data_IF_885197161184
#
_entry.id   IF_885197161184
#
_cell.length_a   1.000
_cell.length_b   1.000
_cell.length_c   1.000
_cell.angle_alpha   90.00
_cell.angle_beta   90.00
_cell.angle_gamma   90.00
#
_symmetry.space_group_name_H-M   'P 1'
#
loop_
_entity.id
_entity.type
_entity.pdbx_description
1 polymer ?
#
# COMPACT_ATOMS: atom_id res chain seq x y z
N UNK A 1 -7.09 -5.86 -47.62
CA UNK A 1 -5.96 -4.51 -46.78
C UNK A 1 -6.64 -4.90 -45.17
N UNK A 2 -5.94 -4.91 -44.00
CA UNK A 2 -6.39 -4.74 -42.87
C UNK A 2 -7.75 -5.17 -41.91
N UNK A 3 -6.96 -6.66 -41.25
CA UNK A 3 -8.04 -6.83 -40.57
C UNK A 3 -7.35 -8.29 -39.05
N UNK A 4 -5.80 -7.81 -38.97
CA UNK A 4 -4.99 -8.62 -38.27
C UNK A 4 -4.25 -8.12 -37.41
N UNK A 5 -4.26 -6.78 -37.22
CA UNK A 5 -3.60 -6.03 -36.05
C UNK A 5 -4.40 -5.50 -34.59
N UNK A 6 -5.64 -5.97 -34.40
CA UNK A 6 -6.76 -5.65 -33.51
C UNK A 6 -6.15 -6.64 -31.98
N UNK A 7 -6.03 -7.87 -32.66
CA UNK A 7 -6.08 -9.03 -31.24
C UNK A 7 -5.16 -8.94 -30.56
N UNK A 8 -3.56 -8.47 -30.85
CA UNK A 8 -2.38 -8.98 -29.85
C UNK A 8 -2.77 -7.65 -28.90
N UNK A 9 -3.48 -6.48 -28.82
CA UNK A 9 -3.27 -5.26 -28.03
C UNK A 9 -4.41 -5.46 -26.82
N UNK A 10 -5.03 -6.43 -26.99
CA UNK A 10 -6.17 -7.02 -26.17
C UNK A 10 -5.83 -7.95 -25.04
N UNK A 11 -4.39 -8.71 -25.01
CA UNK A 11 -4.07 -9.73 -24.35
C UNK A 11 -3.03 -9.10 -22.88
N UNK A 12 -2.48 -7.13 -23.39
CA UNK A 12 -1.84 -7.09 -22.27
C UNK A 12 -2.14 -6.58 -21.27
N UNK A 13 -3.75 -6.55 -21.38
CA UNK A 13 -4.45 -6.03 -20.31
C UNK A 13 -5.19 -7.06 -19.26
N UNK A 14 -4.82 -8.15 -19.22
CA UNK A 14 -5.42 -9.07 -18.32
C UNK A 14 -4.47 -10.03 -17.82
N UNK A 15 -3.14 -9.74 -17.54
CA UNK A 15 -2.54 -10.62 -16.85
C UNK A 15 -2.16 -9.89 -15.22
N UNK A 16 -2.53 -8.47 -15.50
CA UNK A 16 -2.02 -7.96 -13.64
C UNK A 16 -3.01 -8.03 -13.05
N UNK A 17 -4.34 -8.42 -13.62
CA UNK A 17 -5.92 -8.36 -12.37
C UNK A 17 -5.38 -9.40 -11.32
N UNK A 18 -4.51 -11.11 -11.84
CA UNK A 18 -5.03 -11.63 -11.38
C UNK A 18 -4.15 -12.12 -10.01
N UNK A 19 -2.78 -11.37 -10.50
CA UNK A 19 -1.44 -11.02 -9.73
C UNK A 19 -1.91 -10.24 -8.39
N UNK A 20 -2.38 -9.34 -8.68
CA UNK A 20 -3.20 -8.45 -7.72
C UNK A 20 -3.68 -9.18 -6.71
N UNK A 21 -4.81 -10.12 -6.82
CA UNK A 21 -5.68 -10.65 -6.14
C UNK A 21 -4.61 -11.89 -5.30
N UNK A 22 -3.74 -12.38 -6.28
CA UNK A 22 -2.57 -13.65 -5.94
C UNK A 22 -1.97 -12.64 -4.56
N UNK A 23 -1.51 -11.66 -4.79
CA UNK A 23 -0.15 -11.24 -3.63
C UNK A 23 -1.06 -10.76 -2.74
N UNK A 24 -2.00 -10.11 -2.63
CA UNK A 24 -3.14 -9.18 -1.63
C UNK A 24 -3.19 -10.84 -0.49
N UNK A 25 -3.85 -11.72 -1.05
CA UNK A 25 -4.52 -12.94 -0.72
C UNK A 25 -3.01 -13.26 0.34
N UNK A 26 -1.75 -13.50 -0.10
CA UNK A 26 -0.69 -14.00 -0.17
C UNK A 26 -0.40 -13.13 0.95
N UNK A 27 -0.44 -11.87 1.13
CA UNK A 27 0.34 -10.73 2.22
C UNK A 27 -0.66 -11.06 3.24
N UNK A 28 -2.02 -11.31 3.28
CA UNK A 28 -2.67 -10.95 4.15
C UNK A 28 -3.01 -12.42 4.95
N UNK A 29 -2.43 -13.26 4.50
CA UNK A 29 -2.25 -14.74 4.57
C UNK A 29 -1.07 -14.90 5.99
N UNK A 30 0.49 -14.70 5.04
CA UNK A 30 1.43 -13.61 5.67
C UNK A 30 1.03 -13.20 7.31
N UNK A 31 0.24 -12.14 6.89
CA UNK A 31 0.21 -11.02 8.25
C UNK A 31 -0.50 -11.92 8.82
N UNK A 32 -1.64 -13.01 9.02
CA UNK A 32 -2.17 -13.84 9.74
C UNK A 32 -1.32 -14.88 10.45
N UNK A 33 -0.48 -15.60 10.01
CA UNK A 33 0.38 -16.25 10.70
C UNK A 33 1.29 -15.64 11.55
N UNK A 34 1.63 -13.96 11.34
CA UNK A 34 2.27 -13.53 12.05
C UNK A 34 1.46 -13.03 13.71
N UNK A 35 0.33 -12.29 13.02
CA UNK A 35 -0.51 -11.76 14.22
C UNK A 35 -0.80 -13.17 15.01
N UNK A 36 -0.93 -14.52 15.00
CA UNK A 36 -1.10 -15.40 15.35
C UNK A 36 0.44 -15.54 16.37
N UNK A 37 1.19 -15.58 15.89
CA UNK A 37 2.59 -16.67 16.38
C UNK A 37 3.16 -15.32 16.82
N UNK A 38 2.97 -13.85 16.69
CA UNK A 38 3.47 -13.16 17.58
C UNK A 38 2.67 -12.31 18.48
N UNK A 39 1.20 -12.77 18.42
CA UNK A 39 0.29 -12.47 19.39
C UNK A 39 0.02 -10.83 19.29
N UNK A 40 -0.25 -10.24 17.72
CA UNK A 40 -0.72 -8.79 17.58
C UNK A 40 -2.11 -8.77 17.05
N UNK A 41 -2.68 -8.18 18.35
CA UNK A 41 -3.89 -7.99 18.24
C UNK A 41 -4.36 -6.81 17.35
N UNK A 42 -3.99 -5.78 17.00
CA UNK A 42 -4.49 -4.65 15.60
C UNK A 42 -3.39 -4.92 14.43
N UNK A 43 -3.32 -6.41 14.12
CA UNK A 43 -2.86 -6.54 12.64
C UNK A 43 -3.96 -5.91 11.64
N UNK A 44 -3.65 -4.85 10.84
CA UNK A 44 -4.35 -4.08 9.84
C UNK A 44 -4.62 -5.43 9.04
N UNK A 45 -5.62 -6.12 8.11
CA UNK A 45 -5.68 -6.54 7.17
C UNK A 45 -5.54 -5.18 5.81
N UNK A 46 -4.75 -5.84 5.04
CA UNK A 46 -4.70 -4.87 4.13
C UNK A 46 -5.33 -5.46 2.73
N UNK A 47 -5.70 -3.89 2.35
CA UNK A 47 -6.66 -3.91 0.82
C UNK A 47 -5.92 -2.97 -0.37
N UNK A 48 -5.99 -3.73 -1.37
CA UNK A 48 -5.02 -3.46 -2.72
C UNK A 48 -5.44 -1.81 -2.96
N UNK A 49 -4.72 -1.16 -3.63
CA UNK A 49 -4.80 0.25 -3.87
C UNK A 49 -3.72 0.18 -5.48
N UNK A 50 -4.69 0.39 -6.57
CA UNK A 50 -3.42 0.59 -7.49
C UNK A 50 -2.68 1.51 -7.93
N UNK A 51 -3.34 2.62 -7.02
CA UNK A 51 -2.48 3.84 -7.09
C UNK A 51 -1.41 3.98 -6.43
N UNK A 52 -0.83 2.61 -5.92
CA UNK A 52 0.59 2.72 -4.68
C UNK A 52 1.58 1.65 -6.61
N UNK A 53 1.08 1.16 -7.30
CA UNK A 53 1.48 1.42 -8.28
C UNK A 53 1.89 2.12 -9.09
N UNK A 54 1.66 2.82 -9.30
CA UNK A 54 2.15 4.20 -9.75
C UNK A 54 3.24 5.12 -8.96
N UNK A 55 3.13 4.84 -7.75
CA UNK A 55 4.57 5.34 -7.31
C UNK A 55 5.49 4.23 -7.32
N UNK A 56 5.16 3.28 -7.39
CA UNK A 56 6.27 2.47 -7.40
C UNK A 56 7.18 2.46 -8.69
N UNK A 57 6.11 2.47 -9.70
CA UNK A 57 6.69 3.29 -11.57
C UNK A 57 7.93 4.13 -11.28
N UNK A 58 6.96 5.43 -10.59
CA UNK A 58 7.91 6.75 -10.63
C UNK A 58 9.46 6.10 -9.80
N UNK A 59 8.97 5.31 -8.99
CA UNK A 59 10.27 5.43 -8.23
C UNK A 59 11.57 4.45 -8.97
N UNK A 60 10.91 3.12 -9.59
CA UNK A 60 11.82 2.54 -10.51
C UNK A 60 12.38 3.46 -11.62
N UNK A 61 11.19 4.48 -12.23
CA UNK A 61 12.24 5.32 -13.46
C UNK A 61 12.96 5.89 -13.43
N UNK A 62 13.18 6.43 -12.04
CA UNK A 62 14.38 6.86 -11.93
C UNK A 62 16.29 6.40 -11.93
N UNK A 63 15.97 4.83 -12.03
CA UNK A 63 17.28 3.72 -12.37
C UNK A 63 16.87 3.15 -13.43
N UNK A 64 16.37 3.56 -14.07
CA UNK A 64 15.87 2.86 -15.41
C UNK A 64 15.17 1.32 -15.17
N UNK A 65 14.50 1.21 -14.55
CA UNK A 65 13.93 0.01 -13.69
C UNK A 65 14.75 -1.33 -12.79
N UNK A 66 16.09 -0.75 -12.89
CA UNK A 66 17.25 -1.37 -12.44
C UNK A 66 17.87 -0.50 -10.83
N UNK A 67 16.51 -0.38 -9.90
CA UNK A 67 16.89 0.12 -7.96
C UNK A 67 17.88 -1.09 -7.26
N UNK A 68 18.94 -0.89 -6.62
CA UNK A 68 19.11 -1.41 -5.59
C UNK A 68 18.41 -1.72 -4.35
N UNK A 69 18.03 -3.14 -4.28
CA UNK A 69 17.32 -3.44 -2.79
C UNK A 69 17.51 -2.37 -1.89
N UNK A 70 15.98 -1.31 -1.55
CA UNK A 70 16.09 -0.20 -0.25
C UNK A 70 14.43 -0.21 0.10
N UNK A 71 14.66 0.34 1.41
CA UNK A 71 13.28 0.74 1.63
C UNK A 71 13.37 2.26 1.63
N UNK A 72 12.23 2.79 0.99
CA UNK A 72 12.26 4.79 1.07
C UNK A 72 10.52 4.71 1.92
N UNK A 73 10.78 5.89 2.75
CA UNK A 73 9.71 6.52 3.06
C UNK A 73 9.31 7.75 2.21
N UNK A 74 8.16 7.90 1.98
CA UNK A 74 7.27 9.09 1.13
C UNK A 74 6.66 9.59 2.47
N UNK A 75 6.58 10.36 3.03
CA UNK A 75 6.06 11.84 3.67
C UNK A 75 5.64 12.75 3.27
N UNK A 76 5.21 13.24 2.18
CA UNK A 76 4.82 13.97 1.33
C UNK A 76 3.99 14.35 1.36
N UNK A 77 2.88 13.37 1.98
CA UNK A 77 1.62 13.54 2.75
C UNK A 77 2.13 13.76 4.23
N UNK A 78 1.18 14.72 5.14
CA UNK A 78 1.19 14.60 6.68
C UNK A 78 -0.01 13.99 6.82
N UNK A 79 -1.36 13.09 6.20
CA UNK A 79 -1.71 12.17 6.52
C UNK A 79 -1.01 10.55 6.17
N UNK A 80 -0.51 10.57 5.29
CA UNK A 80 -0.20 9.16 5.14
C UNK A 80 1.57 9.20 4.41
N UNK A 81 2.00 8.22 5.24
CA UNK A 81 3.34 7.56 5.39
C UNK A 81 3.01 6.72 3.80
N UNK A 82 3.73 6.87 3.17
CA UNK A 82 4.01 5.82 2.03
C UNK A 82 5.50 5.05 2.16
N UNK A 83 5.48 3.60 2.70
CA UNK A 83 6.78 2.88 2.71
C UNK A 83 6.74 2.18 1.26
N UNK A 84 7.80 2.57 0.80
CA UNK A 84 8.10 1.76 -0.51
C UNK A 84 9.80 0.61 -0.79
N UNK A 85 9.21 -0.85 -0.24
CA UNK A 85 10.06 -1.68 -0.17
C UNK A 85 10.48 -2.04 -2.23
N UNK A 86 11.58 -1.36 -2.89
CA UNK A 86 12.22 -1.66 -4.18
C UNK A 86 13.23 -2.73 -4.22
N UNK A 87 13.19 -3.41 -5.11
CA UNK A 87 14.20 -4.85 -5.65
C UNK A 87 14.30 -5.77 -4.52
N UNK A 88 12.79 -6.16 -4.07
CA UNK A 88 13.11 -7.24 -2.68
C UNK A 88 13.54 -8.53 -3.11
N UNK A 89 14.47 -8.77 -2.80
CA UNK A 89 14.96 -10.08 -3.13
C UNK A 89 14.66 -11.17 -1.77
N UNK A 90 14.01 -12.11 -2.31
CA UNK A 90 13.06 -12.73 -0.78
C UNK A 90 14.23 -13.65 -0.10
N UNK A 91 13.90 -12.68 0.99
CA UNK A 91 14.58 -13.02 2.31
C UNK A 91 15.35 -14.13 2.70
N UNK A 92 16.70 -14.23 2.89
CA UNK A 92 17.67 -15.19 3.66
C UNK A 92 17.20 -15.61 4.87
N UNK A 93 16.58 -14.63 5.24
CA UNK A 93 16.49 -14.97 7.21
C UNK A 93 15.22 -14.06 7.31
N UNK A 94 14.43 -14.48 8.71
CA UNK A 94 13.44 -14.29 9.37
C UNK A 94 12.27 -12.83 9.40
N UNK A 95 13.99 -12.05 9.74
CA UNK A 95 13.83 -10.52 10.12
C UNK A 95 13.22 -9.80 8.68
N UNK A 96 13.71 -9.78 7.67
CA UNK A 96 13.70 -9.56 5.88
C UNK A 96 12.03 -9.98 5.86
N UNK A 97 12.18 -11.21 6.17
CA UNK A 97 10.32 -11.44 5.84
C UNK A 97 9.30 -10.50 6.98
N UNK A 98 9.79 -10.32 8.12
CA UNK A 98 8.87 -9.24 9.01
C UNK A 98 8.88 -7.89 8.67
N UNK A 99 10.48 -7.76 8.04
CA UNK A 99 10.09 -6.18 7.64
C UNK A 99 9.00 -5.88 6.59
N UNK A 100 8.53 -6.87 5.59
CA UNK A 100 7.89 -7.26 4.61
C UNK A 100 6.35 -7.15 5.16
N UNK A 101 6.12 -7.96 5.70
CA UNK A 101 5.06 -8.49 6.27
C UNK A 101 4.42 -8.07 7.54
N UNK A 102 5.04 -7.33 8.01
CA UNK A 102 5.26 -6.74 9.59
C UNK A 102 4.47 -5.41 9.34
N UNK A 103 4.34 -4.84 10.39
CA UNK A 103 3.68 -3.39 10.71
C UNK A 103 2.32 -3.28 10.58
N UNK A 104 2.00 -3.50 11.61
CA UNK A 104 0.28 -3.93 12.23
C UNK A 104 -0.25 -2.64 11.91
N UNK A 105 0.50 -1.13 11.38
CA UNK A 105 -0.38 0.11 10.83
C UNK A 105 -0.28 0.27 9.34
N UNK A 106 0.10 -0.72 8.81
CA UNK A 106 -0.31 -0.85 6.97
C UNK A 106 -1.51 -1.16 6.44
N UNK A 107 -2.10 -0.66 6.29
CA UNK A 107 -3.69 -0.87 6.01
C UNK A 107 -4.09 -0.85 4.16
N UNK A 108 -2.92 -0.55 3.17
CA UNK A 108 -3.14 -0.48 1.81
C UNK A 108 -2.34 -1.19 1.55
N UNK A 109 -1.89 -1.42 0.27
CA UNK A 109 -0.40 -2.18 -0.93
C UNK A 109 -0.91 -1.99 -2.42
N UNK A 110 0.72 -1.82 -2.26
CA UNK A 110 0.69 -1.92 -4.24
C UNK A 110 1.61 -3.16 -4.34
N UNK A 111 1.48 -3.77 -5.68
CA UNK A 111 2.80 -4.32 -6.35
C UNK A 111 3.05 -4.15 -7.89
N UNK A 112 4.21 -4.22 -7.78
CA UNK A 112 4.76 -4.03 -9.39
C UNK A 112 6.11 -4.98 -9.64
N UNK A 113 6.12 -6.20 -10.49
CA UNK A 113 6.69 -6.74 -11.43
C UNK A 113 7.17 -6.45 -12.30
N UNK A 114 8.68 -6.11 -12.19
CA UNK A 114 9.07 -5.42 -13.97
C UNK A 114 10.59 -5.77 -13.76
N UNK A 115 10.99 -5.88 -15.21
CA UNK A 115 12.29 -6.42 -15.38
C UNK A 115 13.72 -5.11 -15.41
N UNK A 116 14.86 -5.06 -14.79
CA UNK A 116 15.89 -4.24 -15.11
C UNK A 116 16.30 -4.27 -16.45
N UNK A 117 16.25 -3.35 -17.21
CA UNK A 117 16.21 -2.89 -18.49
C UNK A 117 17.80 -3.34 -19.18
N UNK A 118 18.48 -3.18 -17.98
CA UNK A 118 20.39 -3.65 -18.42
C UNK A 118 20.39 -5.04 -17.86
N UNK A 119 19.86 -5.67 -16.84
CA UNK A 119 20.43 -7.31 -16.64
C UNK A 119 19.32 -8.18 -16.91
N UNK A 120 17.84 -7.64 -17.30
CA UNK A 120 16.91 -8.68 -17.60
C UNK A 120 16.36 -9.39 -16.18
N UNK A 121 17.12 -8.62 -14.92
CA UNK A 121 16.29 -9.36 -13.41
C UNK A 121 14.91 -9.18 -13.17
N UNK A 122 14.46 -9.84 -12.75
CA UNK A 122 13.19 -9.67 -12.40
C UNK A 122 13.21 -8.78 -10.87
N UNK A 123 12.77 -7.66 -10.89
CA UNK A 123 12.37 -6.85 -10.37
C UNK A 123 11.00 -6.54 -9.02
N UNK A 124 10.54 -7.32 -8.12
CA UNK A 124 9.54 -6.87 -7.75
C UNK A 124 9.44 -5.99 -6.25
N UNK A 125 8.69 -4.93 -6.37
CA UNK A 125 8.56 -4.15 -5.41
C UNK A 125 6.96 -3.94 -4.76
N UNK A 126 7.04 -3.40 -3.33
CA UNK A 126 6.04 -2.96 -2.95
C UNK A 126 5.75 -1.50 -2.42
N UNK A 127 4.77 -1.16 -2.08
CA UNK A 127 4.19 -0.10 -1.33
C UNK A 127 3.27 0.07 -0.76
N UNK A 128 3.58 0.36 0.86
CA UNK A 128 2.32 0.03 1.87
C UNK A 128 1.91 1.37 1.91
N UNK A 129 0.62 1.85 2.33
CA UNK A 129 0.49 3.00 3.60
C UNK A 129 -0.30 2.88 4.75
N UNK A 130 1.23 3.71 5.58
CA UNK A 130 0.95 3.59 6.74
C UNK A 130 0.52 4.63 7.45
N UNK A 131 -0.41 4.69 8.61
CA UNK A 131 -1.45 5.63 8.84
C UNK A 131 -0.56 6.54 9.58
N UNK A 132 -0.38 7.72 9.27
CA UNK A 132 0.56 8.55 10.25
C UNK A 132 0.38 9.17 11.26
N UNK A 133 0.74 8.03 12.22
CA UNK A 133 0.73 9.37 13.80
C UNK A 133 2.77 9.42 13.94
N UNK A 134 2.67 10.70 13.72
CA UNK A 134 4.16 11.08 13.52
C UNK A 134 5.27 10.74 14.87
N UNK A 135 6.49 9.86 13.40
CA UNK A 135 7.25 9.35 14.70
C UNK A 135 6.93 8.13 15.73
N UNK A 136 6.75 6.97 15.66
CA UNK A 136 6.69 5.57 16.21
C UNK A 136 5.60 5.29 16.22
N UNK A 137 4.97 3.91 15.43
CA UNK A 137 4.06 3.08 15.84
C UNK A 137 2.57 3.57 15.94
N UNK A 138 1.71 3.14 15.41
CA UNK A 138 0.73 2.25 15.45
C UNK A 138 1.22 0.95 16.11
N UNK A 139 1.99 0.91 17.74
CA UNK A 139 2.50 0.02 18.47
C UNK A 139 1.79 -1.48 18.15
N UNK A 140 2.18 -2.42 17.27
CA UNK A 140 2.21 -3.54 17.67
C UNK A 140 1.34 -3.92 19.09
N UNK A 141 0.56 -3.98 19.51
CA UNK A 141 -0.41 -3.96 20.35
C UNK A 141 -0.28 -5.11 20.56
N UNK A 142 0.16 -6.15 21.96
CA UNK A 142 0.04 -7.66 21.91
C UNK A 142 -1.27 -7.58 22.91
N UNK A 143 -1.37 -8.99 22.24
CA UNK A 143 -2.99 -9.73 22.41
C UNK A 143 -3.13 -10.18 21.77
N UNK A 144 -4.33 -11.18 22.03
CA UNK A 144 -5.16 -12.34 20.86
C UNK A 144 -5.39 -10.99 20.07
N UNK A 145 -4.95 -11.89 18.53
CA UNK A 145 -5.25 -11.60 17.63
C UNK A 145 -6.83 -11.39 16.88
N UNK A 146 -6.64 -9.89 16.07
CA UNK A 146 -7.91 -9.57 16.14
C UNK A 146 -8.39 -8.34 17.25
N UNK A 147 -8.42 -8.94 18.71
CA UNK A 147 -8.83 -8.27 20.07
C UNK A 147 -8.43 -6.55 20.30
N UNK A 148 -7.97 -5.84 19.46
CA UNK A 148 -7.32 -4.66 19.11
C UNK A 148 -7.92 -3.52 17.93
N UNK A 149 -8.62 -4.17 17.28
CA UNK A 149 -9.01 -3.48 15.47
C UNK A 149 -9.36 -1.70 16.11
N UNK A 150 -8.47 -1.10 15.43
CA UNK A 150 -8.72 0.67 15.78
C UNK A 150 -10.44 0.87 14.90
N UNK A 151 -11.17 2.32 15.36
CA UNK A 151 -12.14 2.91 14.66
C UNK A 151 -12.61 2.39 13.62
N UNK A 152 -13.54 1.64 12.74
CA UNK A 152 -13.87 1.54 11.46
C UNK A 152 -13.27 0.78 10.80
N UNK A 153 -12.58 -0.40 12.13
CA UNK A 153 -12.22 -1.93 11.26
C UNK A 153 -13.07 -2.90 12.44
N UNK A 154 -13.26 -4.14 12.05
CA UNK A 154 -13.75 -5.21 12.67
C UNK A 154 -12.84 -6.80 12.61
N UNK A 155 -12.55 -7.33 13.74
CA UNK A 155 -12.29 -8.40 13.69
C UNK A 155 -12.47 -9.38 12.53
N UNK A 156 -11.61 -10.40 11.66
CA UNK A 156 -11.86 -11.37 10.79
C UNK A 156 -11.75 -12.53 11.31
N UNK A 157 -12.12 -13.55 10.78
CA UNK A 157 -12.29 -14.82 11.59
C UNK A 157 -10.69 -15.53 11.84
N UNK A 158 -9.42 -14.83 10.31
CA UNK A 158 -8.69 -14.83 10.52
C UNK A 158 -7.30 -13.73 11.62
N UNK A 159 -8.20 -13.17 12.59
CA UNK A 159 -7.35 -12.41 13.21
C UNK A 159 -6.61 -11.12 12.71
N UNK A 160 -7.69 -10.62 11.55
CA UNK A 160 -6.70 -9.10 10.94
C UNK A 160 -7.59 -8.43 11.63
N UNK A 161 -7.58 -7.28 11.77
CA UNK A 161 -8.54 -5.96 11.58
C UNK A 161 -8.84 -5.37 9.93
N UNK A 162 -9.90 -6.34 9.90
CA UNK A 162 -10.35 -5.69 8.73
C UNK A 162 -11.65 -4.07 8.29
N UNK A 163 -11.46 -3.54 7.36
CA UNK A 163 -12.16 -2.43 6.81
C UNK A 163 -13.59 -2.19 7.16
N UNK A 164 -14.14 -1.85 8.15
CA UNK A 164 -15.43 -2.61 7.75
C UNK A 164 -16.17 -1.75 6.45
N UNK A 165 -17.25 -2.51 5.69
CA UNK A 165 -17.73 -1.85 4.61
C UNK A 165 -18.52 -0.51 4.48
N UNK A 166 -19.05 -0.11 5.75
CA UNK A 166 -19.56 1.48 5.57
C UNK A 166 -18.44 2.34 5.55
N UNK A 167 -17.20 2.02 6.20
CA UNK A 167 -16.25 2.67 5.76
C UNK A 167 -15.60 2.51 4.21
N UNK A 168 -15.22 1.79 3.95
CA UNK A 168 -14.54 1.11 2.38
C UNK A 168 -15.86 2.54 1.47
N UNK A 169 -16.39 2.77 1.65
CA UNK A 169 -17.57 3.63 1.16
C UNK A 169 -16.92 4.87 1.05
N UNK A 170 -17.07 5.55 2.18
CA UNK A 170 -16.63 6.61 2.48
C UNK A 170 -14.88 6.87 2.19
N UNK A 171 -14.25 5.70 2.22
CA UNK A 171 -12.76 5.99 2.34
C UNK A 171 -12.87 5.79 0.03
N UNK A 172 -13.07 4.86 -0.42
CA UNK A 172 -13.20 4.73 -2.03
C UNK A 172 -14.09 6.66 -2.08
N UNK A 173 -14.57 6.81 -1.91
CA UNK A 173 -15.71 8.19 -2.33
C UNK A 173 -14.85 9.26 -2.02
N UNK A 174 -14.08 9.78 -0.73
CA UNK A 174 -13.02 10.33 -0.12
C UNK A 174 -11.82 10.29 -1.02
N UNK A 175 -11.43 9.13 -1.30
CA UNK A 175 -10.39 8.88 -2.57
C UNK A 175 -10.88 9.27 -4.00
N UNK A 176 -11.67 9.25 -4.26
CA UNK A 176 -12.68 9.07 -6.07
C UNK A 176 -12.86 10.76 -6.04
N UNK A 177 -13.10 11.60 -5.04
CA UNK A 177 -13.03 12.94 -4.26
C UNK A 177 -11.81 13.68 -5.00
N UNK A 178 -10.62 13.08 -4.41
CA UNK A 178 -9.21 13.77 -4.53
C UNK A 178 -8.53 13.13 -6.11
N UNK A 179 -9.46 12.34 -6.67
CA UNK A 179 -9.19 11.61 -8.23
C UNK A 179 -9.41 12.76 -9.17
N UNK A 180 -10.30 13.59 -9.19
CA UNK A 180 -11.48 14.70 -9.77
C UNK A 180 -10.54 15.87 -9.56
N UNK A 181 -9.53 16.84 -8.84
CA UNK A 181 -8.55 17.65 -8.64
C UNK A 181 -7.48 17.29 -10.13
N UNK A 182 -8.07 18.22 -11.16
CA UNK A 182 -6.59 17.95 -11.55
C UNK A 182 -5.17 18.65 -10.59
N UNK A 183 -4.08 17.99 -11.40
CA UNK A 183 -2.85 18.60 -10.74
C UNK A 183 -2.22 19.92 -11.34
N UNK A 184 -2.75 21.05 -10.49
CA UNK A 184 -2.70 22.41 -11.02
C UNK A 184 -3.48 23.47 -10.26
N UNK A 185 -4.47 22.78 -9.48
CA UNK A 185 -5.28 23.70 -8.41
C UNK A 185 -4.77 24.49 -7.97
N UNK A 186 -4.34 25.80 -7.49
CA UNK A 186 -3.60 26.82 -6.98
C UNK A 186 -3.72 26.42 -5.28
N UNK A 187 -3.11 25.99 -4.34
CA UNK A 187 -3.59 26.21 -2.74
C UNK A 187 -3.90 27.39 -2.49
N UNK A 188 -4.83 27.27 -2.18
CA UNK A 188 -5.72 28.64 -1.21
C UNK A 188 -5.76 28.25 0.10
N UNK A 189 -4.63 28.90 0.24
CA UNK A 189 -4.19 28.78 2.52
C UNK A 189 -5.75 28.94 2.61
N UNK A 190 -6.53 28.46 4.04
CA UNK A 190 -7.23 28.79 4.59
C UNK A 190 -6.85 30.35 5.57
N UNK A 191 -7.36 31.60 5.18
CA UNK A 191 -7.33 33.06 5.74
C UNK A 191 -7.47 32.59 7.10
N UNK A 192 -6.56 33.06 8.04
CA UNK A 192 -6.87 33.55 9.08
C UNK A 192 -7.27 34.82 8.88
N UNK A 193 -8.81 34.77 9.43
CA UNK A 193 -9.38 36.08 9.55
C UNK A 193 -9.83 36.31 10.99
N UNK A 194 -9.29 36.94 11.89
CA UNK A 194 -9.25 37.56 13.17
C UNK A 194 -10.65 38.15 12.65
N UNK A 195 -11.45 38.24 13.55
CA UNK A 195 -12.40 38.73 14.01
C UNK A 195 -12.03 39.59 15.20
N UNK A 196 -11.54 41.01 15.37
CA UNK A 196 -11.54 41.40 16.80
C UNK A 196 -12.58 42.23 16.61
N UNK A 197 -13.21 42.54 17.64
CA UNK A 197 -14.38 43.59 18.38
C UNK A 197 -16.10 43.71 18.09
N UNK A 198 -16.41 42.73 19.04
CA UNK A 198 -17.18 43.97 20.28
C UNK A 198 -17.16 43.85 21.14
#
# INVERSE_FOLDING_TARGET
MKATLFVLALLVHNVHSDDRAENLKHFNSGRSVWAKGLQIANMNELVYLPKLEKVLYNQLALTGGCPDSRIIYDASNPEILVEIHLNVKYAKDERDVLKLYGGAGSTHMGYVETKCMVTGEEVKSWAFYKTNIFFSKDPEIHGPPGSKCSSGRSATSDGLCALEKSYTRKVMESYWDRIKRPIGGKHRSPGIFGTMDN
#
